data_IF_099317872181
#
_entry.id   IF_099317872181
#
_cell.length_a   1.000
_cell.length_b   1.000
_cell.length_c   1.000
_cell.angle_alpha   90.00
_cell.angle_beta   90.00
_cell.angle_gamma   90.00
#
_symmetry.space_group_name_H-M   'P 1'
#
loop_
_entity.id
_entity.type
_entity.pdbx_description
1 polymer ?
#
# COMPACT_ATOMS: atom_id res chain seq x y z
N UNK A 1 -6.22 0.01 14.28
CA UNK A 1 -5.57 -0.79 15.09
C UNK A 1 -4.78 0.52 15.81
N UNK A 2 -4.74 0.81 16.94
CA UNK A 2 -3.96 1.90 17.61
C UNK A 2 -2.84 1.12 18.73
N UNK A 3 -1.74 1.90 18.99
CA UNK A 3 -1.05 1.11 20.48
C UNK A 3 0.18 1.69 20.84
N UNK A 4 1.16 1.76 21.56
CA UNK A 4 2.18 2.17 21.88
C UNK A 4 2.74 0.58 21.83
N UNK A 5 4.50 1.10 21.72
CA UNK A 5 5.36 0.03 21.18
C UNK A 5 5.34 -1.17 22.72
N UNK A 6 5.23 -2.00 22.14
CA UNK A 6 5.17 -3.23 23.68
C UNK A 6 4.22 -3.43 24.03
N UNK A 7 2.42 -2.68 23.81
CA UNK A 7 1.46 -2.98 24.28
C UNK A 7 0.54 -3.79 23.99
N UNK A 8 1.24 -4.94 22.56
CA UNK A 8 0.80 -6.09 21.89
C UNK A 8 0.25 -6.22 20.98
N UNK A 9 -0.08 -5.26 19.72
CA UNK A 9 -0.58 -4.56 18.55
C UNK A 9 0.11 -6.07 17.48
N UNK A 10 1.98 -5.88 17.10
CA UNK A 10 2.12 -7.08 16.73
C UNK A 10 1.56 -8.20 16.72
N UNK A 11 1.44 -8.66 17.78
CA UNK A 11 1.22 -9.58 18.85
C UNK A 11 -0.30 -10.20 18.12
N UNK A 12 -1.52 -9.44 18.06
CA UNK A 12 -2.37 -9.63 17.93
C UNK A 12 -2.36 -9.52 16.34
N UNK A 13 -1.87 -8.63 15.83
CA UNK A 13 -1.89 -8.70 14.41
C UNK A 13 -1.32 -10.27 13.91
N UNK A 14 -0.53 -10.91 13.95
CA UNK A 14 0.14 -12.40 13.97
C UNK A 14 -1.17 -13.05 14.13
N UNK A 15 -1.76 -13.01 15.42
CA UNK A 15 -2.83 -14.17 15.53
C UNK A 15 -4.26 -13.75 14.50
N UNK A 16 -4.35 -12.45 14.31
CA UNK A 16 -5.56 -12.30 13.24
C UNK A 16 -4.83 -12.87 11.94
N UNK A 17 -3.22 -12.61 11.02
CA UNK A 17 -2.70 -13.27 10.25
C UNK A 17 -2.65 -14.73 10.49
N UNK A 18 -2.35 -15.45 11.10
CA UNK A 18 -2.42 -16.67 11.62
C UNK A 18 -3.77 -17.53 11.36
N UNK A 19 -4.78 -16.99 12.24
CA UNK A 19 -6.04 -17.53 11.60
C UNK A 19 -6.19 -17.65 10.27
N UNK A 20 -6.04 -16.57 9.79
CA UNK A 20 -6.81 -16.37 8.08
C UNK A 20 -5.94 -17.53 7.51
N UNK A 21 -4.56 -17.83 7.91
CA UNK A 21 -3.71 -18.91 7.10
C UNK A 21 -4.45 -20.00 7.42
N UNK A 22 -4.79 -20.09 8.76
CA UNK A 22 -5.36 -21.52 9.26
C UNK A 22 -6.84 -21.64 8.40
N UNK A 23 -7.38 -20.68 8.56
CA UNK A 23 -8.65 -21.29 7.66
C UNK A 23 -8.71 -20.73 6.30
N UNK A 24 -7.38 -21.25 5.56
CA UNK A 24 -7.47 -21.50 4.18
C UNK A 24 -7.41 -19.82 3.36
N UNK A 25 -7.91 -18.81 4.07
CA UNK A 25 -8.04 -17.47 3.20
C UNK A 25 -6.79 -16.91 2.95
N UNK A 26 -6.99 -16.26 2.11
CA UNK A 26 -5.63 -15.47 1.49
C UNK A 26 -4.96 -14.20 2.09
N UNK A 27 -3.91 -13.57 2.27
CA UNK A 27 -3.88 -12.43 3.04
C UNK A 27 -2.20 -12.02 2.66
N UNK A 28 -2.29 -10.59 2.74
CA UNK A 28 -1.22 -10.05 2.63
C UNK A 28 -0.50 -9.17 3.93
N UNK A 29 0.86 -9.50 4.23
CA UNK A 29 1.44 -8.33 4.74
C UNK A 29 2.17 -7.62 4.61
N UNK A 30 2.06 -6.44 4.86
CA UNK A 30 3.59 -5.66 4.78
C UNK A 30 4.15 -4.96 6.18
N UNK A 31 5.72 -5.44 6.50
CA UNK A 31 5.87 -5.05 7.45
C UNK A 31 7.21 -3.97 7.16
N UNK A 32 7.41 -3.12 7.50
CA UNK A 32 8.13 -2.05 7.32
C UNK A 32 9.78 -2.46 8.30
N UNK A 33 9.76 -3.47 9.44
CA UNK A 33 10.80 -3.63 9.86
C UNK A 33 11.06 -5.07 10.14
N UNK A 34 10.35 -5.99 9.69
CA UNK A 34 10.53 -7.17 9.42
C UNK A 34 10.45 -8.16 10.23
N UNK A 35 10.76 -8.00 11.18
CA UNK A 35 10.19 -9.17 12.50
C UNK A 35 8.97 -9.90 12.42
N UNK A 36 7.52 -8.99 12.24
CA UNK A 36 6.44 -9.39 12.14
C UNK A 36 6.27 -10.74 10.80
N UNK A 37 6.79 -10.12 10.10
CA UNK A 37 6.89 -11.18 8.81
C UNK A 37 7.86 -11.93 8.62
N UNK A 38 8.69 -12.02 9.66
CA UNK A 38 9.60 -12.95 10.05
C UNK A 38 8.89 -14.05 10.72
N UNK A 39 8.30 -13.80 11.84
CA UNK A 39 7.67 -14.68 12.81
C UNK A 39 6.19 -14.95 11.65
N UNK A 40 5.67 -14.95 11.07
CA UNK A 40 4.53 -15.73 10.08
C UNK A 40 4.91 -16.47 9.50
N UNK A 41 6.61 -16.20 8.52
CA UNK A 41 6.87 -17.17 7.53
C UNK A 41 6.94 -18.82 8.36
N UNK A 42 7.65 -18.39 9.43
CA UNK A 42 8.26 -19.96 10.24
C UNK A 42 6.84 -20.34 11.22
N UNK A 43 5.67 -19.70 10.91
CA UNK A 43 4.51 -19.80 11.41
C UNK A 43 3.39 -20.48 10.79
N UNK A 44 3.53 -20.18 9.21
CA UNK A 44 3.49 -20.98 8.11
C UNK A 44 3.08 -22.79 7.92
N UNK A 45 1.90 -23.16 7.89
CA UNK A 45 1.56 -24.70 8.33
C UNK A 45 2.12 -25.11 6.88
N UNK A 46 3.04 -26.38 7.42
CA UNK A 46 3.51 -27.31 5.75
C UNK A 46 2.22 -27.22 4.22
N UNK A 47 1.08 -27.61 4.88
CA UNK A 47 0.03 -27.60 3.41
C UNK A 47 -0.21 -26.07 3.03
N UNK A 48 0.46 -25.12 3.47
CA UNK A 48 0.17 -23.94 2.71
C UNK A 48 1.79 -22.75 2.46
N UNK A 49 2.58 -24.03 2.62
CA UNK A 49 3.77 -23.61 2.47
C UNK A 49 4.13 -22.93 0.71
N UNK A 50 3.70 -23.81 -0.23
CA UNK A 50 3.52 -23.86 -1.54
C UNK A 50 2.44 -22.08 -1.82
N UNK A 51 1.72 -21.70 -1.23
CA UNK A 51 0.96 -20.51 -1.24
C UNK A 51 1.64 -19.35 -0.87
N UNK A 52 2.96 -19.57 -0.40
CA UNK A 52 4.20 -18.17 0.23
C UNK A 52 4.54 -17.46 -1.22
N UNK A 53 3.83 -16.45 -1.33
CA UNK A 53 4.85 -15.33 -2.09
C UNK A 53 5.48 -14.79 -0.94
N UNK A 54 7.15 -14.96 -1.16
CA UNK A 54 7.91 -14.09 0.13
C UNK A 54 8.17 -12.60 -0.93
N UNK A 55 8.29 -11.47 -0.64
CA UNK A 55 9.21 -10.52 -1.21
C UNK A 55 10.07 -9.99 -0.24
N UNK A 56 11.36 -10.87 -0.25
CA UNK A 56 12.22 -10.04 0.85
C UNK A 56 13.09 -9.38 0.31
N UNK A 57 12.90 -7.69 0.38
CA UNK A 57 13.50 -6.87 -0.06
C UNK A 57 15.24 -6.63 -0.16
N UNK A 58 15.37 -7.50 0.96
CA UNK A 58 17.40 -7.24 1.22
C UNK A 58 17.22 -8.45 0.74
N UNK A 59 16.64 -9.68 0.47
CA UNK A 59 17.47 -10.70 -0.40
C UNK A 59 18.32 -10.33 -1.58
N UNK A 60 19.40 -10.47 -1.69
CA UNK A 60 20.02 -9.95 -3.15
C UNK A 60 19.72 -11.45 -4.00
N UNK A 61 19.23 -12.69 -3.96
CA UNK A 61 18.95 -14.04 -4.74
C UNK A 61 17.27 -13.73 -4.34
N UNK A 62 16.64 -12.75 -4.24
CA UNK A 62 15.49 -12.74 -4.49
C UNK A 62 14.86 -12.61 -6.13
N UNK A 63 14.17 -13.59 -6.81
CA UNK A 63 13.77 -13.62 -8.36
C UNK A 63 12.43 -12.59 -8.70
N UNK A 64 12.08 -12.58 -7.82
CA UNK A 64 10.33 -11.72 -7.64
C UNK A 64 10.56 -10.55 -7.68
N UNK A 65 9.82 -10.03 -8.78
CA UNK A 65 9.05 -8.81 -9.17
C UNK A 65 7.94 -8.33 -9.56
N UNK A 66 7.33 -7.14 -9.09
CA UNK A 66 5.90 -6.92 -9.37
C UNK A 66 6.14 -5.26 -9.81
N UNK A 67 5.05 -4.94 -11.26
CA UNK A 67 5.06 -4.12 -11.85
C UNK A 67 3.59 -3.16 -11.50
N UNK A 68 3.94 -1.98 -11.15
CA UNK A 68 3.32 -0.77 -10.47
C UNK A 68 2.29 -0.29 -11.90
N UNK A 69 2.41 -0.47 -13.09
CA UNK A 69 1.83 0.27 -14.20
C UNK A 69 1.27 -0.65 -14.71
N UNK A 70 1.13 -2.33 -14.46
CA UNK A 70 0.88 -3.64 -15.11
C UNK A 70 -0.99 -3.59 -15.10
N UNK A 71 -1.75 -4.11 -16.06
CA UNK A 71 -3.11 -4.98 -15.64
C UNK A 71 -4.03 -3.65 -14.83
N UNK A 72 -4.01 -2.43 -15.06
CA UNK A 72 -4.71 -1.21 -15.07
C UNK A 72 -5.79 -1.20 -15.78
N UNK A 73 -7.18 -1.30 -15.42
CA UNK A 73 -7.98 -0.96 -15.69
C UNK A 73 -8.29 0.69 -16.38
N UNK A 74 -8.97 0.70 -18.08
CA UNK A 74 -8.94 1.91 -18.55
C UNK A 74 -9.63 3.00 -17.41
N UNK A 75 -10.42 2.80 -16.85
CA UNK A 75 -11.17 3.94 -15.58
C UNK A 75 -10.71 4.34 -14.64
N UNK A 76 -9.46 2.91 -14.04
CA UNK A 76 -8.66 3.70 -13.00
C UNK A 76 -7.53 3.62 -13.24
N UNK A 77 -7.21 4.09 -14.47
CA UNK A 77 -5.66 4.42 -14.80
C UNK A 77 -5.59 5.93 -14.43
N UNK A 78 -6.75 6.76 -14.28
CA UNK A 78 -6.21 8.16 -13.73
C UNK A 78 -6.11 8.36 -11.86
N UNK A 79 -6.71 7.86 -11.46
CA UNK A 79 -6.46 7.32 -9.89
C UNK A 79 -4.75 6.48 -9.38
N UNK A 80 -4.72 5.36 -10.17
CA UNK A 80 -3.28 4.67 -10.38
C UNK A 80 -2.37 5.65 -10.73
N UNK A 81 -2.69 6.37 -11.55
CA UNK A 81 -1.62 7.73 -11.37
C UNK A 81 -0.98 8.72 -11.03
N UNK A 82 -2.79 8.74 -10.32
CA UNK A 82 -2.57 9.90 -8.68
C UNK A 82 -2.07 9.17 -7.72
N UNK A 83 -2.22 8.01 -7.33
CA UNK A 83 -1.59 7.30 -6.01
C UNK A 83 -0.02 7.05 -6.58
N UNK A 84 0.92 6.86 -7.63
CA UNK A 84 1.81 6.52 -8.14
C UNK A 84 2.58 8.05 -7.82
N UNK A 85 2.09 9.22 -8.71
CA UNK A 85 2.15 10.38 -8.23
C UNK A 85 2.86 10.95 -6.87
N UNK A 86 1.50 11.26 -5.93
CA UNK A 86 1.58 10.75 -4.56
C UNK A 86 2.80 10.09 -3.72
N UNK A 87 2.93 9.02 -4.26
CA UNK A 87 3.78 8.56 -3.54
C UNK A 87 5.56 9.11 -4.11
N UNK A 88 5.37 9.36 -5.05
CA UNK A 88 6.57 9.97 -5.58
C UNK A 88 6.92 11.67 -5.21
N UNK A 89 5.90 12.18 -4.56
CA UNK A 89 5.90 13.41 -4.35
C UNK A 89 5.86 13.87 -2.94
N UNK A 90 5.35 12.52 -2.19
CA UNK A 90 5.82 12.44 -0.75
C UNK A 90 7.26 12.00 -0.62
N UNK A 91 8.25 11.18 -1.58
CA UNK A 91 9.15 10.97 -0.85
C UNK A 91 10.15 12.22 -1.53
N UNK A 92 9.84 13.18 -2.26
CA UNK A 92 10.26 14.44 -2.90
C UNK A 92 9.94 15.73 -2.41
N UNK A 93 9.34 15.65 -1.19
CA UNK A 93 8.36 16.76 -0.52
C UNK A 93 9.08 18.38 -0.76
N UNK A 94 10.19 18.11 -0.08
CA UNK A 94 11.12 19.76 -0.61
C UNK A 94 11.56 19.93 -1.83
N UNK A 95 11.45 19.12 -2.65
CA UNK A 95 11.94 19.40 -4.18
C UNK A 95 10.72 19.13 -5.09
N UNK A 96 9.47 18.91 -5.07
CA UNK A 96 8.84 18.82 -5.61
C UNK A 96 8.11 19.88 -6.38
N UNK A 97 7.41 20.18 -7.79
CA UNK A 97 7.13 20.86 -8.66
C UNK A 97 6.29 20.85 -9.73
N UNK A 98 5.22 21.88 -9.95
CA UNK A 98 4.63 21.74 -10.97
C UNK A 98 4.56 21.19 -12.41
N UNK A 99 5.29 21.70 -12.74
CA UNK A 99 5.77 21.23 -14.48
C UNK A 99 6.70 19.99 -13.74
N UNK A 100 7.47 19.25 -12.97
CA UNK A 100 7.90 18.05 -12.62
C UNK A 100 6.39 17.20 -12.57
N UNK A 101 5.79 17.72 -11.49
CA UNK A 101 4.62 16.39 -11.91
C UNK A 101 3.54 16.86 -12.86
N UNK A 102 3.62 17.74 -13.38
CA UNK A 102 2.48 17.43 -15.00
C UNK A 102 3.55 16.58 -15.72
N UNK A 103 4.70 17.47 -16.13
CA UNK A 103 5.14 15.73 -16.84
C UNK A 103 5.35 14.53 -16.62
N UNK A 104 5.38 14.30 -15.65
CA UNK A 104 5.46 12.83 -14.84
C UNK A 104 4.08 12.49 -15.12
N UNK A 105 3.15 13.41 -14.41
CA UNK A 105 1.58 12.53 -14.82
C UNK A 105 1.04 11.96 -16.06
N UNK A 106 1.61 12.70 -16.86
CA UNK A 106 1.73 12.32 -18.55
C UNK A 106 2.13 11.14 -18.63
N UNK A 107 3.84 11.20 -18.49
CA UNK A 107 4.77 10.09 -18.49
C UNK A 107 4.17 8.45 -17.74
N UNK A 108 3.38 8.92 -17.24
CA UNK A 108 3.11 7.68 -16.28
C UNK A 108 1.70 7.41 -17.13
N UNK A 109 0.74 8.44 -17.46
CA UNK A 109 -0.70 7.94 -18.00
C UNK A 109 0.10 7.40 -19.38
N UNK A 110 0.56 7.75 -20.10
CA UNK A 110 0.91 7.14 -21.34
C UNK A 110 1.78 5.86 -20.80
N UNK A 111 2.43 5.50 -20.00
CA UNK A 111 2.83 4.03 -20.07
C UNK A 111 1.62 2.74 -19.07
N UNK A 112 0.78 3.39 -18.51
CA UNK A 112 -0.19 2.95 -17.97
C UNK A 112 -0.96 2.41 -19.17
N UNK A 113 -0.94 3.08 -20.48
CA UNK A 113 -1.75 2.70 -21.72
C UNK A 113 -0.87 1.33 -22.49
N UNK A 114 0.22 0.95 -22.40
CA UNK A 114 1.38 0.23 -22.55
C UNK A 114 1.42 -1.19 -21.86
N UNK A 115 0.71 -2.08 -23.00
CA UNK A 115 1.03 -3.38 -22.56
C UNK A 115 2.25 -3.84 -21.83
N UNK A 116 3.29 -3.32 -21.70
CA UNK A 116 4.79 -4.19 -21.30
C UNK A 116 5.47 -3.00 -20.24
N UNK A 117 5.20 -1.93 -20.26
CA UNK A 117 6.13 -0.92 -19.86
C UNK A 117 5.91 -0.91 -18.36
N UNK A 118 7.15 -0.94 -17.54
CA UNK A 118 7.65 -0.80 -16.53
C UNK A 118 8.16 0.78 -15.90
N UNK A 119 8.40 1.26 -14.66
CA UNK A 119 8.74 2.19 -14.03
C UNK A 119 9.95 2.78 -15.04
N UNK A 120 11.11 2.05 -15.36
CA UNK A 120 12.13 2.27 -16.35
C UNK A 120 11.72 3.12 -17.33
N UNK A 121 10.58 2.90 -17.69
CA UNK A 121 10.48 3.54 -19.03
C UNK A 121 9.87 4.97 -19.34
N UNK A 122 9.94 5.40 -17.62
CA UNK A 122 9.37 6.79 -17.39
C UNK A 122 10.65 7.92 -18.21
N UNK A 123 11.79 7.19 -18.09
CA UNK A 123 13.08 8.29 -18.77
C UNK A 123 12.78 8.00 -20.05
N UNK A 124 12.75 6.63 -20.37
CA UNK A 124 12.97 6.23 -21.78
C UNK A 124 12.04 7.51 -22.75
N UNK A 125 10.95 7.08 -22.23
CA UNK A 125 8.95 7.99 -22.67
C UNK A 125 9.36 9.42 -23.68
N UNK A 126 10.31 10.26 -22.13
CA UNK A 126 11.10 11.40 -22.00
C UNK A 126 12.28 11.90 -23.64
N UNK A 127 12.79 10.78 -23.33
CA UNK A 127 14.13 10.82 -23.92
C UNK A 127 14.49 10.21 -25.57
N UNK A 128 13.60 9.42 -25.75
CA UNK A 128 13.59 8.54 -26.84
C UNK A 128 12.44 8.67 -27.46
N UNK A 129 12.79 9.78 -28.44
CA UNK A 129 11.35 9.92 -29.65
C UNK A 129 10.73 8.69 -30.13
N UNK A 130 11.55 7.80 -30.60
CA UNK A 130 11.20 6.55 -31.45
C UNK A 130 10.32 5.88 -30.84
N UNK A 131 10.74 5.34 -28.99
CA UNK A 131 10.22 5.05 -28.26
C UNK A 131 8.66 5.40 -27.87
N UNK A 132 8.70 7.15 -27.74
CA UNK A 132 7.82 7.94 -27.41
C UNK A 132 6.65 7.40 -28.39
N UNK A 133 7.03 7.69 -29.73
CA UNK A 133 5.94 8.14 -30.99
C UNK A 133 5.54 6.53 -31.02
N UNK A 134 5.96 5.01 -30.61
CA UNK A 134 5.34 3.73 -30.72
C UNK A 134 4.28 4.01 -29.47
N UNK A 135 4.82 4.27 -28.40
CA UNK A 135 3.70 4.68 -27.07
C UNK A 135 2.38 4.96 -27.13
N UNK A 136 2.67 6.48 -27.81
CA UNK A 136 1.26 7.32 -28.38
C UNK A 136 0.07 6.88 -29.24
N UNK A 137 0.82 5.26 -29.78
CA UNK A 137 -0.22 4.62 -30.76
C UNK A 137 -1.24 3.82 -29.50
N UNK A 138 -0.39 3.33 -28.38
CA UNK A 138 -2.01 2.71 -27.54
C UNK A 138 -2.90 4.11 -26.88
N UNK A 139 -2.18 5.28 -26.78
CA UNK A 139 -2.80 6.12 -26.32
C UNK A 139 -4.82 6.61 -26.40
N UNK A 140 -5.41 6.32 -25.93
CA UNK A 140 -6.36 6.93 -25.89
C UNK A 140 -7.10 8.32 -25.34
N UNK A 141 -6.61 8.68 -24.41
CA UNK A 141 -6.64 10.11 -23.90
C UNK A 141 -6.78 10.96 -24.88
N UNK A 142 -7.48 11.69 -25.77
CA UNK A 142 -6.80 13.06 -26.34
C UNK A 142 -6.26 13.85 -25.89
N UNK A 143 -6.62 14.23 -24.18
CA UNK A 143 -5.84 15.23 -23.43
C UNK A 143 -3.99 14.49 -23.06
N UNK A 144 -3.83 13.44 -23.30
CA UNK A 144 -2.62 13.12 -23.14
C UNK A 144 -2.13 13.09 -24.54
N UNK A 145 -2.81 13.00 -25.32
CA UNK A 145 -2.25 13.18 -26.98
C UNK A 145 -1.96 14.43 -27.03
N UNK A 146 -2.73 15.42 -26.69
CA UNK A 146 -2.15 17.27 -27.07
C UNK A 146 -0.81 17.55 -25.91
N UNK A 147 -0.93 17.02 -24.89
CA UNK A 147 0.37 17.20 -24.22
C UNK A 147 1.67 16.59 -25.02
N UNK A 148 1.05 15.39 -25.60
CA UNK A 148 3.14 15.05 -26.43
C UNK A 148 2.72 15.81 -27.75
N UNK A 149 2.08 16.08 -28.20
CA UNK A 149 1.59 16.59 -29.72
C UNK A 149 2.25 18.56 -29.52
N UNK A 150 1.51 19.14 -28.31
CA UNK A 150 1.86 20.67 -28.68
C UNK A 150 2.36 20.92 -27.67
N UNK A 151 2.47 20.83 -26.26
CA UNK A 151 3.05 21.08 -24.76
C UNK A 151 4.47 20.85 -24.60
N UNK A 152 4.64 19.21 -25.22
CA UNK A 152 5.62 18.18 -24.23
C UNK A 152 7.18 19.16 -25.65
N UNK A 153 6.88 19.16 -26.91
CA UNK A 153 7.84 20.00 -27.49
C UNK A 153 8.44 21.29 -27.05
N UNK A 154 7.84 21.94 -26.45
CA UNK A 154 7.70 23.24 -25.89
C UNK A 154 9.40 23.16 -24.82
N UNK A 155 9.11 21.75 -24.34
CA UNK A 155 10.13 21.92 -22.73
C UNK A 155 11.33 21.88 -23.57
N UNK A 156 12.50 22.28 -22.71
CA UNK A 156 13.86 22.22 -22.85
C UNK A 156 14.28 21.04 -22.02
N UNK A 157 15.67 20.53 -22.29
CA UNK A 157 16.43 19.60 -21.59
C UNK A 157 15.98 20.02 -20.41
N UNK A 158 16.52 21.20 -19.91
CA UNK A 158 16.62 21.48 -18.64
C UNK A 158 15.23 21.58 -17.53
N UNK A 159 14.05 21.33 -18.16
CA UNK A 159 12.95 21.17 -17.44
C UNK A 159 12.49 19.67 -17.86
N UNK A 160 13.52 19.01 -18.28
CA UNK A 160 13.20 17.65 -17.34
C UNK A 160 14.07 16.59 -16.89
N UNK A 161 15.28 17.75 -16.65
CA UNK A 161 16.31 17.24 -16.13
C UNK A 161 15.78 17.29 -14.17
N UNK A 162 15.09 17.23 -13.87
CA UNK A 162 14.52 17.44 -12.28
C UNK A 162 13.66 15.89 -11.90
N UNK A 163 12.58 15.74 -13.50
CA UNK A 163 12.02 13.84 -13.45
C UNK A 163 13.21 13.06 -13.35
N UNK A 164 14.11 13.31 -14.35
CA UNK A 164 15.40 12.43 -14.68
C UNK A 164 16.64 12.48 -13.63
N UNK A 165 16.32 13.35 -12.92
CA UNK A 165 17.05 13.39 -11.29
C UNK A 165 16.57 12.37 -10.23
N UNK A 166 15.27 12.60 -10.06
CA UNK A 166 14.99 11.59 -9.33
C UNK A 166 14.48 10.45 -9.70
N UNK A 167 13.70 10.51 -10.50
CA UNK A 167 13.32 8.77 -10.97
C UNK A 167 14.81 7.96 -11.58
N UNK A 168 15.75 8.51 -12.16
CA UNK A 168 17.59 7.95 -12.58
C UNK A 168 18.08 7.76 -10.59
N UNK A 169 18.06 8.77 -9.96
CA UNK A 169 18.22 8.62 -8.56
C UNK A 169 17.51 7.01 -7.61
N UNK A 170 16.34 7.35 -7.76
CA UNK A 170 15.28 6.07 -7.31
C UNK A 170 16.27 4.80 -8.33
N UNK A 171 16.10 4.61 -9.64
CA UNK A 171 16.69 3.59 -9.95
C UNK A 171 17.87 2.95 -9.96
N UNK A 172 18.91 3.63 -9.37
CA UNK A 172 20.27 3.49 -9.00
C UNK A 172 20.27 2.82 -7.41
N UNK A 173 19.32 2.49 -6.92
CA UNK A 173 18.76 1.61 -6.15
C UNK A 173 18.61 0.02 -6.09
N UNK A 174 19.93 -0.38 -6.23
CA UNK A 174 19.84 -2.00 -6.41
C UNK A 174 18.57 -3.04 -5.80
N UNK A 175 18.03 -2.53 -4.98
CA UNK A 175 16.33 -3.12 -4.51
C UNK A 175 15.64 -2.82 -5.30
N UNK A 176 15.64 -1.36 -5.23
CA UNK A 176 14.39 -1.06 -6.38
C UNK A 176 14.72 -1.80 -7.63
N UNK A 177 15.65 -1.49 -8.27
CA UNK A 177 15.68 -1.82 -9.91
C UNK A 177 15.35 -3.51 -9.91
N UNK A 178 15.71 -4.61 -9.07
CA UNK A 178 15.45 -5.98 -8.68
C UNK A 178 14.03 -5.72 -9.03
N UNK A 179 13.55 -5.11 -7.89
CA UNK A 179 12.24 -5.44 -7.36
C UNK A 179 11.22 -4.98 -8.82
N UNK A 180 11.35 -3.60 -8.84
CA UNK A 180 10.30 -3.27 -10.22
C UNK A 180 11.19 -3.58 -11.53
N UNK A 181 12.01 -3.95 -11.70
CA UNK A 181 12.43 -3.92 -13.43
C UNK A 181 13.34 -5.25 -13.56
N UNK A 182 14.42 -6.00 -13.41
CA UNK A 182 15.26 -6.56 -13.65
C UNK A 182 14.87 -8.14 -13.69
N UNK A 183 14.15 -8.67 -12.02
CA UNK A 183 13.63 -9.93 -11.62
C UNK A 183 12.94 -10.49 -12.54
N UNK A 184 13.13 -11.86 -12.99
CA UNK A 184 12.16 -12.45 -13.84
C UNK A 184 10.64 -13.18 -13.83
N UNK A 185 10.32 -13.08 -12.81
CA UNK A 185 9.60 -13.40 -12.27
C UNK A 185 8.66 -12.49 -11.38
N UNK A 186 7.67 -12.50 -12.07
CA UNK A 186 6.38 -11.20 -11.85
C UNK A 186 5.40 -11.91 -11.39
N UNK A 187 4.69 -11.46 -10.02
CA UNK A 187 3.78 -11.87 -9.44
C UNK A 187 2.88 -10.93 -9.92
N UNK A 188 1.50 -12.05 -10.13
CA UNK A 188 0.35 -10.92 -10.30
C UNK A 188 -0.08 -11.04 -8.99
N UNK A 189 -0.30 -9.88 -8.51
CA UNK A 189 -1.31 -9.37 -7.42
C UNK A 189 -2.75 -9.97 -7.33
N UNK A 190 -3.44 -10.28 -8.79
CA UNK A 190 -4.57 -10.48 -9.08
C UNK A 190 -4.86 -12.17 -8.88
N UNK A 191 -4.39 -12.56 -9.10
CA UNK A 191 -4.02 -13.75 -9.02
C UNK A 191 -3.68 -14.33 -7.89
N UNK A 192 -2.89 -13.93 -7.28
CA UNK A 192 -2.72 -14.08 -5.49
C UNK A 192 -3.94 -13.67 -4.62
N UNK A 193 -4.81 -12.95 -4.97
CA UNK A 193 -5.99 -12.80 -4.64
C UNK A 193 -6.97 -13.78 -4.26
N UNK A 194 -7.02 -14.08 -6.02
CA UNK A 194 -8.13 -14.88 -6.18
C UNK A 194 -7.77 -16.46 -5.70
N UNK A 195 -6.79 -17.16 -5.72
CA UNK A 195 -5.68 -18.13 -5.45
C UNK A 195 -5.05 -18.30 -4.03
N UNK A 196 -5.95 -17.21 -3.16
CA UNK A 196 -5.66 -17.10 -1.87
C UNK A 196 -4.33 -17.54 -1.51
N UNK A 197 -3.72 -16.78 -2.17
CA UNK A 197 -1.91 -16.66 -1.54
C UNK A 197 -1.91 -16.01 -0.59
N UNK A 198 -0.36 -16.22 0.52
CA UNK A 198 -0.11 -15.67 1.29
C UNK A 198 1.09 -14.72 0.60
N UNK A 199 0.97 -13.19 0.85
CA UNK A 199 1.57 -12.55 0.31
C UNK A 199 2.67 -11.96 1.33
N UNK A 200 3.79 -12.25 2.11
CA UNK A 200 4.70 -11.53 2.69
C UNK A 200 5.56 -10.64 2.45
N UNK A 201 5.91 -9.08 2.48
CA UNK A 201 6.52 -8.37 1.94
C UNK A 201 7.65 -8.17 3.39
N UNK A 202 8.46 -8.26 3.36
CA UNK A 202 9.64 -7.62 4.14
C UNK A 202 10.59 -6.59 3.42
N UNK A 203 9.98 -5.27 3.94
CA UNK A 203 10.90 -4.38 3.30
C UNK A 203 12.24 -3.93 4.17
N UNK A 204 12.31 -4.55 5.13
CA UNK A 204 13.25 -4.19 6.73
C UNK A 204 13.94 -2.54 6.37
N UNK A 205 13.08 -2.03 6.88
CA UNK A 205 13.44 -0.53 6.78
C UNK A 205 15.16 -0.01 6.80
N UNK A 206 15.17 -0.93 7.96
CA UNK A 206 16.81 -0.68 8.93
C UNK A 206 17.99 -1.40 8.02
N UNK A 207 17.69 -2.00 7.01
CA UNK A 207 18.69 -2.72 6.11
C UNK A 207 18.95 -1.99 4.48
N UNK A 208 17.78 -1.51 4.26
CA UNK A 208 17.68 -0.80 3.08
C UNK A 208 17.05 0.46 2.74
N UNK A 209 17.12 0.91 3.89
CA UNK A 209 17.06 2.66 4.11
C UNK A 209 15.80 2.86 4.59
N UNK A 210 15.38 4.26 4.60
CA UNK A 210 13.96 5.01 4.72
C UNK A 210 13.00 4.86 3.47
N UNK A 211 13.83 5.06 2.78
CA UNK A 211 13.51 5.68 0.97
C UNK A 211 12.74 4.97 0.17
N UNK A 212 13.91 3.82 0.71
CA UNK A 212 13.77 2.56 -0.32
C UNK A 212 12.69 1.50 0.10
N UNK A 213 12.62 1.70 1.45
CA UNK A 213 11.17 0.67 2.23
C UNK A 213 10.19 1.67 2.16
N UNK A 214 9.78 3.04 1.95
CA UNK A 214 9.05 3.86 1.75
C UNK A 214 8.40 3.49 0.82
N UNK A 215 9.11 3.68 -0.28
CA UNK A 215 8.70 3.43 -1.95
C UNK A 215 8.50 2.50 -2.40
N UNK A 216 8.76 1.03 -1.92
CA UNK A 216 8.52 0.24 -2.59
C UNK A 216 7.03 -0.52 -1.57
N UNK A 217 7.29 -0.10 -0.47
CA UNK A 217 5.84 -0.86 0.07
C UNK A 217 4.57 0.19 -0.59
N UNK A 218 4.69 1.89 -0.21
CA UNK A 218 3.41 2.28 -0.95
C UNK A 218 3.24 2.01 -2.42
N UNK A 219 4.42 1.85 -3.36
CA UNK A 219 3.96 1.28 -4.99
C UNK A 219 3.31 -0.20 -4.42
N UNK A 220 4.02 -0.63 -4.06
CA UNK A 220 3.38 -2.55 -4.38
C UNK A 220 1.58 -1.83 -2.94
N UNK A 221 1.35 -1.18 -2.17
CA UNK A 221 0.33 -1.17 -1.86
C UNK A 221 -0.63 -0.64 -3.03
N UNK A 222 -0.06 0.67 -3.65
CA UNK A 222 -0.81 0.89 -4.98
C UNK A 222 -1.23 -0.04 -5.57
N UNK A 223 -0.42 -1.30 -6.21
CA UNK A 223 -0.53 -2.07 -6.92
C UNK A 223 -1.56 -3.79 -6.17
N UNK A 224 -1.42 -3.46 -4.88
CA UNK A 224 -2.80 -3.82 -4.91
C UNK A 224 -3.87 -3.02 -4.77
N UNK A 225 -4.23 -1.88 -4.88
CA UNK A 225 -5.46 -1.52 -4.96
C UNK A 225 -5.71 -1.48 -6.62
N UNK A 226 -5.28 -1.06 -7.34
CA UNK A 226 -5.24 -1.55 -8.38
C UNK A 226 -5.34 -2.70 -8.91
N UNK A 227 -5.00 -4.12 -8.44
CA UNK A 227 -5.35 -5.40 -8.37
C UNK A 227 -6.62 -5.91 -8.29
N UNK A 228 -6.96 -5.07 -7.23
CA UNK A 228 -8.25 -5.10 -6.33
C UNK A 228 -9.33 -4.33 -7.35
N UNK A 229 -8.95 -3.67 -8.31
CA UNK A 229 -10.17 -2.69 -9.14
C UNK A 229 -10.21 -3.51 -9.55
N UNK A 230 -9.14 -4.46 -10.46
CA UNK A 230 -9.16 -5.42 -11.60
C UNK A 230 -10.46 -6.32 -11.46
N UNK A 231 -11.02 -6.84 -10.56
CA UNK A 231 -11.70 -7.44 -9.97
C UNK A 231 -13.61 -7.10 -10.40
N UNK A 232 -13.40 -6.15 -10.85
CA UNK A 232 -14.75 -5.56 -11.57
C UNK A 232 -15.61 -6.67 -12.40
N UNK A 233 -14.42 -7.63 -13.11
CA UNK A 233 -14.65 -8.30 -13.95
C UNK A 233 -15.00 -9.81 -13.76
N UNK A 234 -15.03 -9.93 -12.39
CA UNK A 234 -15.80 -11.12 -11.31
C UNK A 234 -16.67 -10.52 -10.78
N UNK A 235 -17.64 -11.28 -10.34
CA UNK A 235 -19.65 -10.57 -10.04
C UNK A 235 -19.00 -10.78 -8.13
N UNK A 236 -19.65 -9.84 -7.75
CA UNK A 236 -19.54 -9.78 -6.01
C UNK A 236 -19.62 -10.78 -5.62
N UNK A 237 -20.87 -11.54 -5.53
CA UNK A 237 -20.59 -12.97 -4.65
C UNK A 237 -19.57 -13.59 -5.04
N UNK A 238 -18.99 -14.05 -6.45
CA UNK A 238 -17.93 -14.96 -6.67
C UNK A 238 -16.48 -14.45 -6.10
N UNK A 239 -16.40 -13.15 -6.21
CA UNK A 239 -15.08 -12.28 -5.49
C UNK A 239 -14.39 -13.15 -4.15
N UNK A 240 -13.20 -13.73 -4.15
CA UNK A 240 -12.63 -14.35 -2.88
C UNK A 240 -12.61 -13.17 -2.27
N UNK A 241 -13.04 -13.10 -0.80
CA UNK A 241 -12.10 -12.04 0.33
C UNK A 241 -10.39 -12.53 0.52
N UNK A 242 -9.88 -10.74 0.76
CA UNK A 242 -8.21 -11.09 0.53
C UNK A 242 -8.20 -9.78 1.90
N UNK A 243 -7.37 -10.27 2.74
CA UNK A 243 -6.97 -9.68 3.85
C UNK A 243 -5.88 -8.95 3.96
N UNK A 244 -5.19 -7.73 3.61
CA UNK A 244 -4.42 -6.94 3.67
C UNK A 244 -4.16 -6.60 5.24
N UNK A 245 -3.03 -6.68 5.99
CA UNK A 245 -1.93 -6.32 6.86
C UNK A 245 -1.19 -5.03 6.83
N UNK A 246 -1.46 -4.28 7.40
CA UNK A 246 -0.27 -3.12 7.05
C UNK A 246 0.52 -2.80 8.99
N UNK A 247 1.25 -2.99 8.98
CA UNK A 247 2.37 -2.85 10.52
C UNK A 247 2.78 -1.45 10.22
N UNK A 248 2.83 -0.73 10.88
CA UNK A 248 3.46 1.14 11.14
C UNK A 248 2.65 1.43 9.49
N UNK A 249 1.40 1.62 9.66
CA UNK A 249 0.93 1.85 8.18
C UNK A 249 1.11 3.23 7.69
N UNK A 250 1.01 4.48 8.89
CA UNK A 250 2.07 5.73 8.06
C UNK A 250 3.30 5.48 7.29
N UNK A 251 3.89 4.74 7.42
CA UNK A 251 5.13 4.64 6.44
C UNK A 251 4.64 4.56 5.16
N UNK A 252 3.43 4.40 5.04
CA UNK A 252 3.45 4.15 3.64
C UNK A 252 1.90 4.94 3.03
N UNK A 253 1.07 5.43 3.46
CA UNK A 253 0.23 6.27 3.35
C UNK A 253 0.04 7.51 2.75
N UNK A 254 -0.31 7.98 1.46
CA UNK A 254 -0.99 9.21 0.82
C UNK A 254 -2.60 9.08 1.02
N UNK A 255 -2.94 10.29 0.89
CA UNK A 255 -4.07 10.84 0.35
C UNK A 255 -4.90 9.87 -0.55
N UNK A 256 -4.50 9.92 -1.19
CA UNK A 256 -4.67 9.18 -2.22
C UNK A 256 -4.96 7.03 -2.17
N UNK A 257 -3.78 7.02 -1.07
CA UNK A 257 -4.25 5.40 -1.08
C UNK A 257 -5.32 5.58 0.03
N UNK A 258 -5.40 6.42 0.89
CA UNK A 258 -6.41 6.18 1.86
C UNK A 258 -7.97 6.20 0.83
N UNK A 259 -7.82 7.25 0.38
CA UNK A 259 -9.56 7.31 -0.91
C UNK A 259 -9.70 6.39 -1.64
N UNK A 260 -8.66 5.13 -2.29
CA UNK A 260 -8.42 3.97 -2.63
C UNK A 260 -9.01 3.30 -1.74
N UNK A 261 -8.48 3.47 -0.97
CA UNK A 261 -9.12 2.09 0.23
C UNK A 261 -10.55 1.69 1.02
N UNK A 262 -11.15 2.88 0.61
CA UNK A 262 -12.71 3.36 0.72
C UNK A 262 -13.01 2.59 -0.22
N UNK A 263 -12.53 2.46 -1.40
CA UNK A 263 -13.38 1.66 -2.82
C UNK A 263 -13.20 -0.14 -2.33
N UNK A 264 -11.63 -0.16 -2.05
CA UNK A 264 -11.69 -1.75 -2.02
C UNK A 264 -12.75 -2.54 -1.59
N UNK A 265 -13.52 -2.08 -0.43
CA UNK A 265 -14.59 -3.34 0.21
C UNK A 265 -15.85 -3.46 -1.34
N UNK A 266 -15.74 -3.09 -2.02
CA UNK A 266 -16.49 -3.58 -3.03
C UNK A 266 -16.03 -4.58 -3.46
N UNK A 267 -14.56 -4.75 -3.84
CA UNK A 267 -14.05 -5.85 -4.01
C UNK A 267 -13.34 -6.93 -2.92
N UNK A 268 -14.17 -6.93 -2.01
CA UNK A 268 -13.95 -7.85 -1.40
C UNK A 268 -12.38 -8.07 -0.61
N UNK A 269 -11.66 -6.52 -0.47
CA UNK A 269 -10.55 -6.56 0.22
C UNK A 269 -10.53 -5.92 1.14
N UNK A 270 -10.47 -6.68 2.31
CA UNK A 270 -10.34 -6.12 3.94
C UNK A 270 -9.20 -5.67 4.21
N UNK A 271 -8.83 -4.44 4.85
CA UNK A 271 -7.32 -4.11 5.53
C UNK A 271 -7.63 -3.77 7.06
N UNK A 272 -6.67 -4.34 7.28
CA UNK A 272 -6.37 -3.85 8.91
C UNK A 272 -5.31 -3.44 9.26
N UNK A 273 -5.16 -1.46 9.35
CA UNK A 273 -4.00 -0.89 9.21
C UNK A 273 -3.86 -0.99 11.08
N UNK A 274 -2.22 -0.71 11.33
CA UNK A 274 -1.88 -0.93 12.69
C UNK A 274 -0.82 0.19 12.37
N UNK A 275 -1.17 1.35 13.65
CA UNK A 275 -0.12 2.69 13.72
C UNK A 275 0.21 2.90 15.47
N UNK A 276 1.14 3.63 15.83
CA UNK A 276 1.44 4.07 17.21
C UNK A 276 0.72 4.97 17.45
N UNK A 277 0.74 6.23 16.46
CA UNK A 277 0.29 7.91 17.15
C UNK A 277 -0.50 8.17 16.02
N UNK A 278 -1.40 8.58 16.49
CA UNK A 278 -2.77 9.45 15.72
C UNK A 278 -1.50 10.52 14.70
N UNK A 279 -0.97 10.86 15.85
CA UNK A 279 -0.05 12.60 15.42
C UNK A 279 1.13 12.26 14.27
N UNK A 280 1.00 10.67 13.68
CA UNK A 280 1.79 10.77 12.64
C UNK A 280 1.29 10.74 11.39
N UNK A 281 0.07 10.86 11.39
CA UNK A 281 -0.63 10.91 10.19
C UNK A 281 -1.21 12.08 9.72
N UNK A 282 -1.12 12.57 8.09
CA UNK A 282 -1.91 13.95 8.32
C UNK A 282 -3.22 14.27 8.55
N UNK A 283 -3.69 15.29 8.89
CA UNK A 283 -5.18 15.41 9.64
C UNK A 283 -5.93 14.84 8.41
N UNK A 284 -5.90 14.76 6.83
CA UNK A 284 -6.88 14.08 6.18
C UNK A 284 -6.96 12.67 6.36
N UNK A 285 -5.89 12.01 6.14
CA UNK A 285 -5.27 10.79 6.33
C UNK A 285 -6.38 10.37 7.00
N UNK A 286 -6.26 11.23 8.56
CA UNK A 286 -6.48 10.49 9.70
C UNK A 286 -8.54 10.86 9.69
N UNK A 287 -8.48 11.62 8.99
CA UNK A 287 -9.92 12.17 8.92
C UNK A 287 -10.60 10.93 8.50
N UNK A 288 -10.05 10.61 6.94
CA UNK A 288 -10.85 9.46 6.11
C UNK A 288 -10.48 7.94 6.80
N UNK A 289 -9.18 7.62 7.47
CA UNK A 289 -8.99 6.34 7.81
C UNK A 289 -10.36 5.91 9.13
N UNK A 290 -10.02 6.99 9.84
CA UNK A 290 -11.41 7.30 11.29
C UNK A 290 -12.89 6.69 10.57
N UNK A 291 -13.44 8.06 9.39
CA UNK A 291 -14.53 7.79 9.01
C UNK A 291 -14.84 6.52 8.26
N UNK A 292 -13.84 5.58 7.62
CA UNK A 292 -14.37 4.43 7.13
C UNK A 292 -13.70 3.39 7.61
N UNK A 293 -13.09 3.45 8.68
CA UNK A 293 -12.88 2.45 9.67
C UNK A 293 -14.07 1.36 10.46
N UNK A 294 -14.28 0.22 9.68
CA UNK A 294 -15.65 -0.31 10.69
C UNK A 294 -15.54 -0.83 11.75
N UNK A 295 -14.11 -1.55 11.85
CA UNK A 295 -14.00 -1.75 13.69
C UNK A 295 -12.58 -0.77 13.73
N UNK A 296 -12.15 -0.68 15.19
CA UNK A 296 -11.47 0.27 16.27
C UNK A 296 -10.67 -0.57 17.23
N UNK A 297 -9.78 -0.60 17.06
CA UNK A 297 -9.05 -1.68 18.52
C UNK A 297 -7.91 -0.60 18.86
N UNK A 298 -8.15 -0.38 19.94
CA UNK A 298 -6.99 0.38 20.93
C UNK A 298 -6.60 -0.26 21.92
N UNK A 299 -5.17 -0.22 22.22
CA UNK A 299 -4.11 -0.73 22.96
C UNK A 299 -3.98 0.93 23.72
N UNK A 300 -3.26 0.33 25.03
CA UNK A 300 -2.79 1.43 25.70
C UNK A 300 -2.39 2.42 25.02
N UNK A 301 -2.32 4.04 24.89
CA UNK A 301 -2.23 5.22 23.84
C UNK A 301 -1.56 6.33 25.09
N UNK A 302 -1.19 7.26 24.40
CA UNK A 302 -0.87 8.26 24.52
C UNK A 302 -1.92 9.52 25.43
N UNK A 303 -2.17 10.27 26.36
CA UNK A 303 -3.10 11.37 26.43
C UNK A 303 -3.77 12.01 24.96
N UNK A 304 -3.01 12.23 24.35
CA UNK A 304 -3.43 13.44 22.87
C UNK A 304 -4.20 12.43 21.83
N UNK A 305 -3.89 10.93 21.95
CA UNK A 305 -4.94 10.16 21.33
C UNK A 305 -5.62 9.50 21.77
N UNK A 306 -5.89 9.49 23.57
CA UNK A 306 -6.57 9.03 23.81
C UNK A 306 -7.94 9.98 24.02
N UNK A 307 -7.47 11.48 23.82
CA UNK A 307 -8.35 12.17 23.99
C UNK A 307 -9.29 11.88 22.39
N UNK A 308 -8.70 11.35 21.12
CA UNK A 308 -9.93 11.51 20.37
C UNK A 308 -10.54 9.76 20.04
N UNK A 309 -9.99 9.10 20.93
CA UNK A 309 -10.76 7.57 20.87
C UNK A 309 -11.67 7.41 21.81
N UNK A 310 -11.22 8.34 23.56
CA UNK A 310 -12.81 8.92 24.14
C UNK A 310 -13.66 9.47 23.44
N UNK A 311 -13.76 9.94 22.56
CA UNK A 311 -14.68 10.65 21.85
C UNK A 311 -15.33 9.68 21.10
N UNK A 312 -14.85 8.67 19.94
CA UNK A 312 -15.04 7.44 18.97
C UNK A 312 -15.39 6.13 19.95
N UNK A 313 -15.19 6.50 20.73
CA UNK A 313 -16.30 4.84 21.81
C UNK A 313 -16.82 5.43 23.06
N UNK A 314 -17.34 6.84 22.93
CA UNK A 314 -18.31 7.56 23.88
C UNK A 314 -19.63 6.67 23.93
N UNK A 315 -19.97 5.96 25.11
CA UNK A 315 -20.17 6.73 26.50
C UNK A 315 -19.09 5.63 27.33
N UNK A 316 -18.61 4.69 26.97
CA UNK A 316 -18.53 2.95 27.55
C UNK A 316 -17.23 3.86 28.00
N UNK A 317 -16.19 4.68 27.40
CA UNK A 317 -14.72 4.61 27.92
C UNK A 317 -14.59 6.25 28.43
N UNK A 318 -13.48 6.41 29.21
CA UNK A 318 -13.30 8.03 29.02
C UNK A 318 -11.03 8.31 28.85
N UNK A 319 -10.90 9.41 28.99
CA UNK A 319 -9.34 9.77 28.43
C UNK A 319 -8.74 8.85 29.63
N UNK A 320 -8.92 8.52 30.67
CA UNK A 320 -8.15 7.82 31.93
C UNK A 320 -7.91 5.99 31.42
N UNK A 321 -9.18 5.09 30.85
CA UNK A 321 -9.08 4.25 30.47
C UNK A 321 -8.10 3.79 29.61
N UNK A 322 -8.02 4.67 28.34
CA UNK A 322 -7.02 4.32 27.52
C UNK A 322 -5.51 4.49 28.34
N UNK A 323 -5.08 5.69 28.79
CA UNK A 323 -3.53 5.81 29.24
C UNK A 323 -3.74 4.67 30.46
N UNK A 324 -4.31 3.93 31.19
CA UNK A 324 -4.03 3.60 32.22
C UNK A 324 -4.27 1.78 31.63
N UNK A 325 -4.61 1.29 30.38
CA UNK A 325 -5.21 0.38 30.07
C UNK A 325 -3.63 -0.58 30.06
N UNK A 326 -4.01 -2.01 30.88
CA UNK A 326 -2.72 -2.72 30.72
C UNK A 326 -1.84 -3.24 29.49
N UNK A 327 -0.93 -4.03 29.13
CA UNK A 327 -0.71 -4.75 28.26
C UNK A 327 -1.73 -5.98 28.15
N UNK A 328 -1.46 -6.48 26.63
CA UNK A 328 -2.44 -7.21 25.75
C UNK A 328 -3.72 -6.82 26.01
N UNK A 329 -4.57 -5.62 27.12
CA UNK A 329 -5.51 -5.58 26.76
C UNK A 329 -6.17 -4.59 25.64
N UNK A 330 -7.61 -5.06 25.48
CA UNK A 330 -8.19 -3.72 24.31
C UNK A 330 -9.26 -3.38 24.81
N UNK A 331 -9.35 -2.18 24.29
CA UNK A 331 -10.87 -1.57 23.78
C UNK A 331 -11.28 -1.48 22.40
N UNK A 332 -12.19 -2.30 22.06
CA UNK A 332 -12.99 -2.61 20.61
C UNK A 332 -13.87 -2.10 20.25
N UNK A 333 -14.75 -1.09 19.45
CA UNK A 333 -16.09 -0.64 18.64
C UNK A 333 -15.82 -2.08 17.65
N UNK A 334 -17.25 -2.81 16.88
CA UNK A 334 -17.16 -3.46 15.97
C UNK A 334 -18.18 -3.07 15.13
N UNK A 335 -18.19 -2.98 14.12
CA UNK A 335 -19.31 -3.40 12.90
C UNK A 335 -19.94 -4.83 12.88
N UNK A 336 -20.89 -5.27 13.09
CA UNK A 336 -21.69 -6.31 13.37
C UNK A 336 -22.76 -6.53 12.08
N UNK A 337 -22.81 -6.83 11.15
CA UNK A 337 -23.99 -6.87 10.37
C UNK A 337 -24.72 -5.42 9.95
N UNK A 338 -23.39 -4.86 10.01
CA UNK A 338 -23.81 -3.49 9.34
C UNK A 338 -24.06 -2.35 10.65
N UNK A 339 -24.01 -2.81 11.91
CA UNK A 339 -24.61 -1.73 13.21
C UNK A 339 -23.11 -2.09 14.02
N UNK A 340 -22.96 -0.66 14.02
CA UNK A 340 -21.81 -0.49 15.21
C UNK A 340 -22.10 -1.18 16.39
N UNK A 341 -21.26 -1.62 17.13
CA UNK A 341 -21.34 -1.92 18.38
C UNK A 341 -21.17 -1.36 19.70
N UNK A 342 -21.73 -1.33 20.61
CA UNK A 342 -21.35 -0.33 22.22
C UNK A 342 -19.70 -1.32 22.48
N UNK A 343 -18.88 0.01 22.40
CA UNK A 343 -17.54 -0.25 22.89
C UNK A 343 -17.39 -1.41 24.18
N UNK A 344 -16.80 -2.13 23.94
CA UNK A 344 -16.04 -3.13 24.68
C UNK A 344 -14.98 -3.24 25.48
N UNK A 345 -14.67 -4.15 26.11
CA UNK A 345 -12.99 -4.43 26.40
C UNK A 345 -12.96 -5.93 26.35
N UNK A 346 -11.49 -5.99 26.00
CA UNK A 346 -11.03 -7.25 25.29
C UNK A 346 -9.85 -7.51 26.01
N UNK A 347 -9.39 -9.16 25.93
CA UNK A 347 -8.18 -9.88 26.55
C UNK A 347 -7.31 -9.94 24.83
N UNK A 348 -6.31 -9.53 23.97
CA UNK A 348 -5.62 -10.35 23.13
C UNK A 348 -5.45 -11.64 23.59
N UNK A 349 -5.46 -12.56 22.72
CA UNK A 349 -4.97 -14.26 22.74
C UNK A 349 -3.68 -14.21 21.54
N UNK A 350 -2.78 -14.95 22.29
CA UNK A 350 -1.32 -15.39 21.18
C UNK A 350 -2.02 -16.62 20.43
N UNK A 351 -1.98 -16.99 18.79
CA UNK A 351 -1.96 -17.79 18.14
C UNK A 351 -1.20 -18.70 18.91
N UNK A 352 -1.91 -19.88 19.26
CA UNK A 352 -0.76 -21.15 20.04
C UNK A 352 -0.90 -22.22 19.48
#
# INVERSE_FOLDING_TARGET
MIGKTGTGKSTCLETMIMQDIHAGRGCCLLDPHGDLVEKVVKAIPEGRKNDLIYFNITDPKLNLRYNPFKRVSLEKRSLVASGILDVFSKLWDSAWGVKLEHILRHAILTLLDQPEANVGDIVEILLNKSFRRNALRYVKSESVKKFWEREFPEYMKYDLLPVMNKIGGMLVHPAIRRVLIENKEEVSLRKAMDEKKIVLVNLSKGHVGADVAHILGALFITSIASASFSRVDTEEEKRIPFMVYMDEFHNFTTLSLVNMFSELRKFKVGMTLAHQYMNQLDVDIKSAVLGNAGTVISFRIGTEDAMHMAKEMYPEFDVEDFINLPNYRIYLKLMIDGKPSRPFSGNTISYN
#
